data_IF_802439412609
#
_entry.id   IF_802439412609
#
_cell.length_a   1.000
_cell.length_b   1.000
_cell.length_c   1.000
_cell.angle_alpha   90.00
_cell.angle_beta   90.00
_cell.angle_gamma   90.00
#
_symmetry.space_group_name_H-M   'P 1'
#
loop_
_entity.id
_entity.type
_entity.pdbx_description
1 polymer ?
#
# COMPACT_ATOMS: atom_id res chain seq x y z
N UNK A 1 -10.50 -4.30 -14.94
CA UNK A 1 -8.97 -4.36 -14.40
C UNK A 1 -9.26 -3.04 -13.53
N UNK A 2 -8.65 -3.02 -12.61
CA UNK A 2 -8.47 -2.17 -11.70
C UNK A 2 -7.31 -2.01 -11.77
N UNK A 3 -7.03 -0.38 -11.84
CA UNK A 3 -5.82 0.28 -11.85
C UNK A 3 -5.45 0.29 -10.24
N UNK A 4 -4.21 -0.30 -9.94
CA UNK A 4 -3.64 -0.62 -8.76
C UNK A 4 -2.79 0.91 -8.83
N UNK A 5 -3.00 1.91 -7.56
CA UNK A 5 -2.35 2.84 -7.23
C UNK A 5 -1.92 3.29 -6.10
N UNK A 6 -0.54 3.58 -6.16
CA UNK A 6 0.49 4.32 -5.17
C UNK A 6 1.67 3.54 -4.32
N UNK A 7 2.83 4.32 -4.59
CA UNK A 7 4.00 3.57 -4.22
C UNK A 7 4.87 4.03 -3.34
N UNK A 8 6.34 3.43 -2.61
CA UNK A 8 6.91 3.15 -1.88
C UNK A 8 7.23 3.75 -0.37
N UNK A 9 7.10 3.24 0.46
CA UNK A 9 7.14 3.53 1.57
C UNK A 9 6.43 4.47 2.34
N UNK A 10 6.14 4.16 3.64
CA UNK A 10 4.86 4.74 4.34
C UNK A 10 5.24 6.48 4.51
N UNK A 11 6.27 7.19 4.81
CA UNK A 11 6.69 8.82 4.26
C UNK A 11 6.61 8.76 2.90
N UNK A 12 7.19 7.99 2.12
CA UNK A 12 7.26 8.56 0.49
C UNK A 12 5.48 8.53 0.27
N UNK A 13 4.91 7.79 0.24
CA UNK A 13 3.16 7.10 -0.15
C UNK A 13 2.71 8.40 0.99
N UNK A 14 2.45 8.45 1.95
CA UNK A 14 2.02 10.07 2.72
C UNK A 14 2.59 11.32 1.98
N UNK A 15 3.38 12.06 1.37
CA UNK A 15 3.63 12.92 1.38
C UNK A 15 3.56 12.79 -0.25
N UNK A 16 3.12 11.68 -1.20
CA UNK A 16 2.70 12.47 -2.17
C UNK A 16 0.77 12.25 -2.00
N UNK A 17 0.52 11.41 -1.32
CA UNK A 17 -1.17 11.89 -0.66
C UNK A 17 -1.19 12.95 0.10
N UNK A 18 -0.39 13.77 0.59
CA UNK A 18 -0.52 14.94 0.75
C UNK A 18 -0.28 16.30 -0.08
N UNK A 19 0.41 16.09 -1.27
CA UNK A 19 0.39 16.95 -2.19
C UNK A 19 -0.79 16.32 -3.17
N UNK A 20 -1.64 15.65 -3.01
CA UNK A 20 -2.80 15.68 -3.92
C UNK A 20 -4.05 17.47 -3.95
N UNK A 21 -3.35 18.13 -4.07
CA UNK A 21 -4.49 19.46 -4.87
C UNK A 21 -3.57 19.64 -6.30
N UNK A 22 -2.51 18.32 -6.81
CA UNK A 22 -2.30 18.75 -8.43
C UNK A 22 -1.80 17.44 -8.84
N UNK A 23 -2.87 16.93 -9.52
CA UNK A 23 -2.09 16.12 -10.92
C UNK A 23 -1.21 15.24 -10.43
N UNK A 24 -0.97 13.65 -9.51
CA UNK A 24 -0.67 12.60 -9.51
C UNK A 24 -1.25 11.72 -10.87
N UNK A 25 -1.05 12.38 -11.69
CA UNK A 25 -0.96 11.23 -13.11
C UNK A 25 -1.15 9.62 -12.26
N UNK A 26 -1.72 8.84 -13.11
CA UNK A 26 -1.59 7.31 -12.56
C UNK A 26 0.32 6.77 -12.42
N UNK A 27 1.03 6.85 -11.39
CA UNK A 27 2.11 6.17 -11.53
C UNK A 27 2.01 4.95 -11.55
N UNK A 28 2.22 4.41 -12.30
CA UNK A 28 2.30 2.70 -12.52
C UNK A 28 3.77 2.22 -11.40
N UNK A 29 3.26 1.73 -10.89
CA UNK A 29 3.93 0.98 -10.13
C UNK A 29 4.82 -0.32 -10.05
N UNK A 30 5.97 -0.13 -10.19
CA UNK A 30 7.19 -1.49 -10.79
C UNK A 30 6.72 -2.65 -10.53
N UNK A 31 7.09 -3.35 -10.95
CA UNK A 31 7.16 -4.88 -10.91
C UNK A 31 8.33 -5.33 -9.68
N UNK A 32 9.29 -4.53 -10.07
CA UNK A 32 10.72 -4.43 -9.69
C UNK A 32 10.95 -4.09 -8.06
N UNK A 33 10.12 -3.20 -7.91
CA UNK A 33 10.30 -2.18 -6.63
C UNK A 33 9.23 -3.04 -5.67
N UNK A 34 8.24 -3.81 -5.46
CA UNK A 34 7.03 -4.47 -5.02
C UNK A 34 8.24 -6.50 -4.89
N UNK A 35 8.86 -6.66 -5.91
CA UNK A 35 10.05 -7.89 -5.69
C UNK A 35 11.46 -7.43 -4.70
N UNK A 36 11.80 -6.25 -4.87
CA UNK A 36 12.53 -5.72 -3.59
C UNK A 36 11.95 -5.73 -2.12
N UNK A 37 11.07 -4.79 -2.09
CA UNK A 37 10.06 -5.45 -1.12
C UNK A 37 10.40 -6.51 -0.52
N UNK A 38 9.54 -7.56 -0.91
CA UNK A 38 9.64 -9.08 -0.40
C UNK A 38 10.81 -9.48 -0.42
N UNK A 39 11.80 -9.31 -1.25
CA UNK A 39 12.96 -10.22 -1.15
C UNK A 39 13.71 -9.03 -0.12
N UNK A 40 13.65 -8.46 0.65
CA UNK A 40 13.79 -7.55 1.87
C UNK A 40 12.80 -7.82 2.90
N UNK A 41 11.23 -8.71 3.01
CA UNK A 41 10.53 -9.05 3.74
C UNK A 41 9.94 -7.79 4.26
N UNK A 42 9.89 -6.81 3.35
CA UNK A 42 9.52 -5.59 3.63
C UNK A 42 7.98 -5.61 3.20
N UNK A 43 6.76 -5.30 3.90
CA UNK A 43 5.34 -5.45 3.63
C UNK A 43 5.10 -4.20 2.17
N UNK A 44 4.55 -4.49 1.29
CA UNK A 44 3.85 -3.38 0.31
C UNK A 44 2.47 -2.75 0.63
N UNK A 45 2.93 -1.38 0.56
CA UNK A 45 1.76 -0.66 0.65
C UNK A 45 1.04 0.19 -0.69
N UNK A 46 -0.52 -0.17 -0.67
CA UNK A 46 -1.49 -0.06 -2.39
C UNK A 46 -2.40 0.67 -1.48
N UNK A 47 -3.08 1.69 -2.76
CA UNK A 47 -4.67 1.75 -2.62
C UNK A 47 -5.29 1.14 -3.44
N UNK A 48 -6.56 0.27 -3.34
CA UNK A 48 -6.95 -0.72 -3.75
C UNK A 48 -8.51 0.21 -3.82
N UNK A 49 -9.44 1.58 -4.20
CA UNK A 49 -10.26 2.11 -4.14
C UNK A 49 -11.56 1.25 -4.75
N UNK A 50 -11.40 0.04 -5.05
CA UNK A 50 -12.30 -1.34 -5.61
C UNK A 50 -12.25 -1.28 -4.20
N UNK A 51 -11.78 -2.31 -3.57
CA UNK A 51 -12.01 -3.06 -2.28
C UNK A 51 -12.13 -2.09 -0.72
N UNK A 52 -11.36 -0.91 -0.96
CA UNK A 52 -11.60 0.32 0.84
C UNK A 52 -11.94 1.69 -0.26
N UNK A 53 -12.81 1.99 0.64
CA UNK A 53 -13.41 3.58 0.08
C UNK A 53 -12.93 4.40 1.32
N UNK A 54 -12.58 3.84 2.41
CA UNK A 54 -12.05 5.39 3.29
C UNK A 54 -10.39 5.48 2.84
N UNK A 55 -10.46 7.04 3.14
CA UNK A 55 -9.47 7.48 2.31
C UNK A 55 -7.61 7.12 3.35
N UNK A 56 -8.12 6.93 4.52
CA UNK A 56 -6.89 6.77 5.44
C UNK A 56 -7.05 5.10 5.49
N UNK A 57 -7.20 4.29 4.89
CA UNK A 57 -7.21 2.62 4.95
C UNK A 57 -6.47 2.46 3.58
N UNK A 58 -5.76 1.64 3.49
CA UNK A 58 -5.02 0.96 2.62
C UNK A 58 -4.76 -0.87 2.52
N UNK A 59 -4.27 -1.41 1.71
CA UNK A 59 -4.24 -2.85 1.00
C UNK A 59 -2.16 -2.93 1.99
N UNK A 60 -1.80 -3.68 2.58
CA UNK A 60 -0.99 -4.12 3.75
C UNK A 60 -0.59 -5.41 2.63
N UNK A 61 0.52 -5.61 1.74
CA UNK A 61 0.49 -6.81 0.45
C UNK A 61 2.00 -7.32 1.12
N UNK A 62 1.97 -8.56 2.14
CA UNK A 62 3.27 -9.02 2.64
C UNK A 62 4.08 -9.67 1.84
N UNK A 63 5.33 -10.02 1.95
CA UNK A 63 6.40 -10.98 1.56
C UNK A 63 5.79 -12.62 1.09
N UNK A 64 4.92 -12.95 1.69
CA UNK A 64 3.93 -14.44 2.06
C UNK A 64 3.07 -14.82 0.65
N UNK A 65 3.10 -13.07 0.22
CA UNK A 65 1.39 -12.93 -0.49
C UNK A 65 0.22 -12.66 0.33
N UNK A 66 -0.04 -12.75 1.59
CA UNK A 66 -1.49 -12.44 2.21
C UNK A 66 -1.76 -11.18 2.26
N UNK A 67 -2.55 -10.12 2.47
CA UNK A 67 -3.30 -9.33 1.98
C UNK A 67 -3.93 -8.84 3.57
N UNK A 68 -3.41 -7.58 4.24
CA UNK A 68 -4.25 -7.06 5.30
C UNK A 68 -4.59 -6.00 4.84
N UNK A 69 -6.06 -5.55 5.38
CA UNK A 69 -6.13 -3.81 5.42
C UNK A 69 -6.35 -3.56 6.64
N UNK A 70 -5.22 -1.95 6.73
CA UNK A 70 -4.70 -1.46 7.43
C UNK A 70 -5.41 -0.19 7.46
N UNK A 71 -5.04 0.65 8.52
CA UNK A 71 -5.63 2.05 8.71
C UNK A 71 -4.77 2.54 9.48
N UNK A 72 -4.53 3.75 8.47
CA UNK A 72 -3.52 5.15 8.87
C UNK A 72 -4.15 5.93 10.33
N UNK A 73 -3.45 5.51 11.80
CA UNK A 73 -3.68 6.95 12.17
C UNK A 73 -3.10 8.29 11.90
N UNK A 74 -4.08 8.78 12.20
CA UNK A 74 -4.03 10.53 12.06
C UNK A 74 -2.64 10.57 10.40
N UNK A 75 -3.10 10.80 9.63
CA UNK A 75 -3.08 11.03 8.07
C UNK A 75 -1.98 12.44 7.97
N UNK A 76 -2.20 13.60 9.09
CA UNK A 76 -1.52 14.41 8.70
C UNK A 76 -0.55 14.47 9.62
N UNK A 77 -0.17 13.68 10.64
CA UNK A 77 0.74 13.76 11.46
C UNK A 77 1.72 12.56 11.34
N UNK A 78 1.04 11.55 10.51
CA UNK A 78 1.97 10.34 10.12
C UNK A 78 3.16 10.66 9.40
N UNK A 79 3.31 12.35 8.46
CA UNK A 79 4.61 12.67 7.89
C UNK A 79 5.78 12.61 8.54
N UNK A 80 5.49 13.88 9.56
CA UNK A 80 6.21 14.61 10.70
C UNK A 80 6.48 13.07 11.93
N UNK A 81 5.69 12.36 11.85
CA UNK A 81 6.26 11.17 12.70
C UNK A 81 7.13 10.48 12.81
N UNK A 82 8.47 10.66 13.32
CA UNK A 82 9.70 9.19 12.85
C UNK A 82 9.18 7.88 12.89
N UNK A 83 7.96 7.28 13.51
CA UNK A 83 7.61 6.21 13.34
C UNK A 83 6.20 6.16 12.99
N UNK A 84 6.03 5.88 11.66
CA UNK A 84 4.62 5.60 11.32
C UNK A 84 3.69 4.12 11.80
N UNK A 85 3.02 4.20 12.74
CA UNK A 85 1.63 3.19 13.10
C UNK A 85 0.81 2.98 11.70
N UNK A 86 0.38 1.89 11.38
CA UNK A 86 -0.65 1.21 11.37
C UNK A 86 -1.67 0.32 11.79
N UNK A 87 -2.67 0.77 12.17
CA UNK A 87 -3.45 -0.17 13.00
C UNK A 87 -3.80 -1.50 11.72
N UNK A 88 -3.86 -3.01 12.30
CA UNK A 88 -4.29 -3.82 11.06
C UNK A 88 -5.75 -4.13 11.20
N UNK A 89 -6.76 -3.45 10.64
CA UNK A 89 -8.31 -4.04 10.80
C UNK A 89 -8.71 -4.93 10.68
N UNK A 90 -8.56 -5.58 9.50
CA UNK A 90 -8.58 -6.84 9.05
C UNK A 90 -7.75 -7.83 8.55
N UNK A 91 -7.19 -8.80 8.39
CA UNK A 91 -6.96 -9.78 7.24
C UNK A 91 -7.88 -9.73 5.91
N UNK A 92 -7.14 -9.41 4.76
CA UNK A 92 -8.26 -9.71 3.96
C UNK A 92 -7.75 -10.68 2.46
N UNK A 93 -7.23 -11.22 2.35
CA UNK A 93 -6.71 -12.54 1.93
C UNK A 93 -5.44 -13.49 2.33
N UNK A 94 -5.83 -15.19 2.53
CA UNK A 94 -4.28 -15.42 3.09
C UNK A 94 -2.98 -15.60 2.09
N UNK A 95 -1.82 -16.23 2.77
CA UNK A 95 -0.26 -16.31 2.26
C UNK A 95 -0.63 -16.71 0.76
N UNK A 96 -0.26 -15.96 -0.36
CA UNK A 96 -0.29 -16.88 -1.60
C UNK A 96 -1.46 -16.23 -2.58
N UNK A 97 -2.47 -15.92 -1.95
CA UNK A 97 -3.52 -15.15 -2.53
C UNK A 97 -4.13 -13.60 -2.83
N UNK A 98 -2.92 -13.14 -2.15
CA UNK A 98 -2.97 -11.56 -2.42
C UNK A 98 -3.24 -11.18 -3.49
N UNK A 99 -3.92 -10.24 -3.95
CA UNK A 99 -3.96 -9.54 -5.62
C UNK A 99 -2.33 -9.06 -5.96
N UNK A 100 -2.23 -8.40 -5.15
CA UNK A 100 -0.83 -7.87 -5.75
C UNK A 100 0.09 -8.86 -6.36
N UNK A 101 0.22 -9.95 -5.42
CA UNK A 101 1.11 -11.13 -5.45
C UNK A 101 0.77 -12.01 -6.71
N UNK A 102 -0.44 -12.30 -7.06
CA UNK A 102 -0.56 -12.70 -8.10
C UNK A 102 -0.83 -12.22 -9.54
N UNK A 103 -0.83 -10.63 -9.40
CA UNK A 103 -0.46 -9.94 -10.71
C UNK A 103 0.64 -10.02 -10.96
N UNK A 104 1.68 -10.29 -9.83
CA UNK A 104 3.29 -9.98 -10.45
C UNK A 104 3.89 -12.01 -10.79
N UNK A 105 2.86 -12.36 -10.54
CA UNK A 105 3.18 -13.81 -10.60
C UNK A 105 3.45 -13.97 -12.35
N UNK A 106 2.14 -13.54 -12.53
CA UNK A 106 1.92 -13.06 -14.05
C UNK A 106 3.01 -12.57 -14.90
#
# INVERSE_FOLDING_TARGET
MGKLTDNEFSKSFLSRMQNRQGQVNHMDISKQEIQRCWQRQIPYLYKDNQRIRKDNRFIRANADGSEDVVELANLERALYSQDIKFKKIRASRPAGEGVLFQQIKK
#
